data_IF_590943543264
#
_entry.id   IF_590943543264
#
_cell.length_a   1.000
_cell.length_b   1.000
_cell.length_c   1.000
_cell.angle_alpha   90.00
_cell.angle_beta   90.00
_cell.angle_gamma   90.00
#
_symmetry.space_group_name_H-M   'P 1'
#
loop_
_entity.id
_entity.type
_entity.pdbx_description
1 polymer ?
#
# COMPACT_ATOMS: atom_id res chain seq x y z
N UNK A 1 -53.98 -49.66 -24.49
CA UNK A 1 -53.85 -49.06 -23.23
C UNK A 1 -52.23 -48.83 -23.07
N UNK A 2 -51.95 -48.00 -22.69
CA UNK A 2 -50.70 -47.38 -21.54
C UNK A 2 -49.70 -47.52 -22.86
N UNK A 3 -49.18 -45.66 -23.10
CA UNK A 3 -48.58 -44.40 -22.22
C UNK A 3 -47.06 -44.95 -21.86
N UNK A 4 -46.37 -44.14 -22.62
CA UNK A 4 -45.75 -43.64 -22.01
C UNK A 4 -44.39 -42.71 -22.84
N UNK A 5 -44.49 -41.65 -22.97
CA UNK A 5 -43.07 -40.67 -22.50
C UNK A 5 -41.83 -40.49 -23.36
N UNK A 6 -41.77 -39.62 -24.06
CA UNK A 6 -40.77 -38.10 -24.17
C UNK A 6 -39.69 -38.49 -23.54
N UNK A 7 -38.55 -37.95 -24.12
CA UNK A 7 -37.50 -37.27 -23.37
C UNK A 7 -36.20 -36.76 -25.02
N UNK A 8 -36.61 -35.51 -25.17
CA UNK A 8 -35.80 -35.15 -26.37
C UNK A 8 -34.59 -33.98 -25.67
N UNK A 9 -32.94 -34.78 -25.75
CA UNK A 9 -32.31 -34.02 -25.54
C UNK A 9 -32.10 -32.64 -25.71
N UNK A 10 -32.54 -31.19 -25.23
CA UNK A 10 -31.79 -29.84 -25.53
C UNK A 10 -30.55 -30.02 -24.77
N UNK A 11 -29.71 -29.83 -25.88
CA UNK A 11 -27.87 -29.52 -25.25
C UNK A 11 -28.27 -27.86 -24.96
N UNK A 12 -28.32 -27.55 -23.54
CA UNK A 12 -27.74 -26.20 -23.10
C UNK A 12 -26.46 -25.83 -23.37
N UNK A 13 -25.84 -24.94 -24.08
CA UNK A 13 -24.78 -24.93 -24.07
C UNK A 13 -24.67 -23.74 -22.97
N UNK A 14 -24.16 -23.87 -22.35
CA UNK A 14 -23.43 -22.80 -21.18
C UNK A 14 -22.21 -22.08 -21.63
N UNK A 15 -22.48 -20.92 -21.99
CA UNK A 15 -21.31 -20.25 -22.39
C UNK A 15 -21.00 -19.64 -21.02
N UNK A 16 -20.15 -19.62 -20.74
CA UNK A 16 -19.27 -19.47 -19.92
C UNK A 16 -18.53 -18.02 -19.51
N UNK A 17 -19.23 -17.01 -19.34
CA UNK A 17 -18.93 -15.40 -19.19
C UNK A 17 -17.43 -15.73 -18.53
N UNK A 18 -16.49 -15.74 -19.70
CA UNK A 18 -15.03 -15.35 -19.37
C UNK A 18 -15.23 -14.05 -18.68
N UNK A 19 -15.34 -13.76 -17.54
CA UNK A 19 -14.93 -12.03 -17.10
C UNK A 19 -12.94 -11.98 -17.48
N UNK A 20 -13.10 -10.51 -18.19
CA UNK A 20 -11.42 -10.37 -18.48
C UNK A 20 -11.03 -10.29 -16.97
N UNK A 21 -9.94 -11.07 -16.61
CA UNK A 21 -9.11 -9.80 -15.74
C UNK A 21 -8.60 -9.63 -16.20
N UNK A 22 -8.52 -8.21 -16.40
CA UNK A 22 -7.55 -7.09 -16.79
C UNK A 22 -6.22 -7.19 -16.08
N UNK A 23 -5.51 -7.87 -16.71
CA UNK A 23 -4.11 -7.88 -16.57
C UNK A 23 -3.16 -7.00 -16.07
N UNK A 24 -2.84 -6.58 -14.37
CA UNK A 24 -2.71 -5.37 -13.86
C UNK A 24 -1.26 -5.73 -14.13
N UNK A 25 -0.33 -4.78 -14.81
CA UNK A 25 1.58 -5.10 -14.80
C UNK A 25 1.47 -4.77 -13.02
N UNK A 26 2.30 -6.37 -12.52
CA UNK A 26 2.74 -6.19 -11.01
C UNK A 26 4.17 -5.57 -11.18
N UNK A 27 4.62 -4.87 -12.01
CA UNK A 27 5.24 -3.77 -12.25
C UNK A 27 4.70 -2.57 -12.07
N UNK A 28 4.09 -1.53 -12.12
CA UNK A 28 3.31 0.00 -11.76
C UNK A 28 4.13 0.36 -10.43
N UNK A 29 4.83 1.40 -10.78
CA UNK A 29 5.09 2.26 -9.36
C UNK A 29 3.81 2.67 -8.85
N UNK A 30 3.60 2.38 -7.85
CA UNK A 30 2.40 2.87 -6.79
C UNK A 30 2.72 4.23 -6.21
N UNK A 31 4.12 4.30 -5.18
CA UNK A 31 4.78 5.33 -4.81
C UNK A 31 5.85 5.26 -4.88
N UNK A 32 6.93 5.74 -4.12
CA UNK A 32 8.18 6.51 -4.10
C UNK A 32 8.25 6.99 -2.59
N UNK A 33 9.02 6.17 -1.47
CA UNK A 33 9.74 7.13 -0.54
C UNK A 33 10.61 7.50 -0.93
N UNK A 34 10.68 9.28 -0.07
CA UNK A 34 11.90 9.59 -0.20
C UNK A 34 12.18 9.85 1.21
N UNK A 35 13.69 10.00 1.49
CA UNK A 35 13.90 10.74 2.90
C UNK A 35 15.95 11.31 2.93
N UNK A 36 15.65 11.21 3.90
CA UNK A 36 17.44 11.83 3.85
C UNK A 36 17.81 11.04 5.04
N UNK A 37 18.82 10.05 4.32
CA UNK A 37 19.55 9.25 5.77
C UNK A 37 20.57 9.61 6.68
N UNK A 38 20.92 8.96 7.59
CA UNK A 38 22.10 9.36 8.66
C UNK A 38 23.03 9.77 8.08
N UNK A 39 23.61 9.83 6.67
CA UNK A 39 24.82 10.31 6.07
C UNK A 39 25.05 10.66 5.38
N UNK A 40 23.59 12.26 5.61
CA UNK A 40 22.96 12.74 4.99
C UNK A 40 22.66 12.58 3.15
N UNK A 41 22.77 11.69 3.05
CA UNK A 41 22.31 10.94 1.43
C UNK A 41 20.75 10.54 1.40
N UNK A 42 20.35 11.31 0.54
CA UNK A 42 19.26 10.82 -0.10
C UNK A 42 18.73 9.21 -0.37
N UNK A 43 17.86 8.87 0.60
CA UNK A 43 17.46 7.59 0.59
C UNK A 43 16.11 7.57 -0.14
N UNK A 44 15.81 6.90 -1.15
CA UNK A 44 14.82 6.29 -2.26
C UNK A 44 14.49 4.78 -2.16
N UNK A 45 13.05 4.02 -1.92
CA UNK A 45 12.28 3.15 -2.46
C UNK A 45 11.15 3.17 -2.84
N UNK A 46 11.38 2.60 -4.40
CA UNK A 46 10.44 2.22 -5.10
C UNK A 46 9.57 0.93 -4.53
N UNK A 47 8.21 1.58 -4.22
CA UNK A 47 6.96 0.35 -4.00
C UNK A 47 6.17 0.39 -5.42
N UNK A 48 6.41 -0.68 -5.95
CA UNK A 48 5.46 -1.13 -7.27
C UNK A 48 4.85 -2.07 -6.62
N UNK A 49 3.76 -2.34 -7.60
CA UNK A 49 2.40 -3.23 -7.45
C UNK A 49 2.22 -4.49 -7.44
N UNK A 50 3.89 -4.88 -7.03
CA UNK A 50 3.87 -6.65 -7.04
C UNK A 50 3.56 -7.18 -5.64
N UNK A 51 2.70 -7.99 -5.49
CA UNK A 51 2.02 -8.72 -4.38
C UNK A 51 3.06 -9.06 -3.44
N UNK A 52 2.80 -9.35 -1.87
CA UNK A 52 3.86 -9.72 -1.35
C UNK A 52 4.64 -8.61 -0.67
N UNK A 53 5.11 -9.91 0.21
CA UNK A 53 6.12 -8.61 1.03
C UNK A 53 7.60 -8.51 0.16
N UNK A 54 8.01 -7.31 0.48
CA UNK A 54 9.45 -6.30 -0.36
C UNK A 54 10.31 -6.41 0.70
N UNK A 55 11.66 -6.53 0.45
CA UNK A 55 12.70 -6.24 1.59
C UNK A 55 13.78 -5.08 0.81
N UNK A 56 13.85 -4.03 1.40
CA UNK A 56 15.32 -3.46 0.99
C UNK A 56 16.34 -3.89 1.86
N UNK A 57 17.36 -4.21 -0.10
CA UNK A 57 18.73 -4.44 0.43
C UNK A 57 19.51 -3.46 1.21
N UNK A 58 19.26 -2.24 1.69
CA UNK A 58 19.96 -1.46 2.24
C UNK A 58 19.11 -0.04 2.75
N UNK A 59 18.58 -0.22 4.33
CA UNK A 59 18.08 1.14 4.17
C UNK A 59 18.38 1.69 5.34
N UNK A 60 19.07 2.82 5.11
CA UNK A 60 19.10 3.83 6.28
C UNK A 60 18.70 4.53 6.70
N UNK A 61 18.28 4.72 8.02
CA UNK A 61 16.81 5.13 9.12
C UNK A 61 16.76 6.92 8.40
N UNK A 62 15.71 7.77 8.43
CA UNK A 62 15.27 9.10 7.99
C UNK A 62 14.41 9.49 8.86
N UNK A 63 15.19 10.82 9.61
CA UNK A 63 13.86 11.56 10.61
C UNK A 63 12.94 11.99 9.69
N UNK A 64 12.57 12.45 8.25
CA UNK A 64 11.36 12.39 7.93
C UNK A 64 11.37 11.68 6.73
N UNK A 65 9.99 10.78 6.25
CA UNK A 65 9.83 10.45 5.17
C UNK A 65 8.92 11.09 4.23
N UNK A 66 9.08 10.90 3.10
CA UNK A 66 7.75 11.84 2.03
C UNK A 66 7.24 10.22 1.76
N UNK A 67 6.11 10.72 0.97
CA UNK A 67 5.54 9.91 0.13
C UNK A 67 5.13 10.31 -1.17
N UNK A 68 5.96 9.93 -2.09
CA UNK A 68 5.58 10.92 -3.51
C UNK A 68 5.09 10.56 -4.28
N UNK A 69 4.59 10.89 -5.52
CA UNK A 69 3.39 10.33 -6.42
C UNK A 69 4.83 9.28 -7.44
N UNK A 70 3.80 7.89 -7.92
CA UNK A 70 4.15 6.85 -8.32
C UNK A 70 3.95 7.38 -9.59
N UNK A 71 3.43 6.16 -10.55
CA UNK A 71 3.38 6.48 -12.02
C UNK A 71 1.75 6.78 -12.33
N UNK A 72 1.50 7.73 -13.41
CA UNK A 72 0.06 8.05 -13.75
C UNK A 72 -0.06 7.17 -14.78
N UNK A 73 -1.40 6.73 -14.66
CA UNK A 73 -1.63 5.52 -15.77
C UNK A 73 -2.64 6.10 -16.83
N UNK A 74 -2.29 5.70 -17.93
CA UNK A 74 -3.20 6.21 -19.29
C UNK A 74 -4.45 4.55 -19.50
N UNK A 75 -5.27 4.38 -18.90
CA UNK A 75 -6.41 3.35 -19.44
C UNK A 75 -7.46 3.99 -19.06
N UNK A 76 -8.72 3.27 -19.92
CA UNK A 76 -10.31 3.56 -19.39
C UNK A 76 -10.96 3.36 -18.47
N UNK A 77 -10.37 2.22 -17.42
CA UNK A 77 -11.15 2.11 -16.22
C UNK A 77 -9.99 2.76 -15.30
N UNK A 78 -10.07 3.17 -14.29
CA UNK A 78 -9.96 3.58 -12.87
C UNK A 78 -9.06 2.37 -12.45
N UNK A 79 -7.21 2.38 -11.84
CA UNK A 79 -6.94 1.47 -11.30
C UNK A 79 -7.54 1.18 -9.97
N UNK A 80 -7.45 -0.16 -10.04
CA UNK A 80 -8.10 -0.17 -7.92
C UNK A 80 -7.15 -0.24 -7.36
N UNK A 81 -8.05 0.04 -6.16
CA UNK A 81 -7.48 0.73 -4.93
C UNK A 81 -6.26 -0.44 -4.28
N UNK A 82 -5.10 0.41 -3.94
CA UNK A 82 -3.90 -0.56 -3.34
C UNK A 82 -4.06 -0.06 -1.83
N UNK A 83 -3.22 -1.41 -1.17
CA UNK A 83 -2.88 -1.06 0.47
C UNK A 83 -1.19 -1.45 0.31
N UNK A 84 -0.30 -0.61 0.47
CA UNK A 84 1.12 -0.77 1.35
C UNK A 84 1.15 -0.84 2.95
N UNK A 85 1.64 -1.77 3.26
CA UNK A 85 1.73 -1.62 4.90
C UNK A 85 3.22 -1.42 4.62
N UNK A 86 3.74 -0.15 5.64
CA UNK A 86 5.49 -0.33 5.74
C UNK A 86 5.34 -0.93 6.67
N UNK A 87 7.04 -1.58 6.82
CA UNK A 87 8.02 -2.28 8.28
C UNK A 87 9.00 -1.71 8.82
N UNK A 88 9.13 -1.30 9.86
CA UNK A 88 10.42 -1.24 10.14
C UNK A 88 11.39 -2.60 10.36
N UNK A 89 12.54 -2.63 10.83
CA UNK A 89 13.12 -3.81 11.39
C UNK A 89 13.55 -4.62 10.26
N UNK A 90 14.30 -5.82 10.28
CA UNK A 90 14.17 -6.94 9.59
C UNK A 90 13.19 -7.78 9.21
N UNK A 91 13.00 -8.66 8.55
CA UNK A 91 12.26 -9.25 7.81
C UNK A 91 11.95 -10.81 8.89
N UNK A 92 13.08 -10.61 10.18
CA UNK A 92 12.30 -11.43 11.06
C UNK A 92 11.46 -11.21 12.40
N UNK A 93 11.65 -9.79 12.25
CA UNK A 93 10.99 -9.22 13.43
C UNK A 93 10.56 -7.95 12.69
N UNK A 94 9.37 -7.59 11.76
CA UNK A 94 8.76 -6.63 10.80
C UNK A 94 8.13 -5.81 11.97
N UNK A 95 7.81 -5.12 12.16
CA UNK A 95 7.09 -3.66 13.17
C UNK A 95 6.40 -2.90 11.82
N UNK A 96 4.88 -3.19 12.03
CA UNK A 96 3.74 -2.74 11.38
C UNK A 96 3.96 -0.56 11.85
N UNK A 97 4.96 0.37 10.56
CA UNK A 97 4.70 1.45 11.02
C UNK A 97 3.41 1.82 10.48
N UNK A 98 3.05 1.99 9.42
CA UNK A 98 1.84 2.94 8.89
C UNK A 98 1.36 2.11 7.50
N UNK A 99 -0.32 2.32 7.29
CA UNK A 99 -0.87 1.72 6.21
C UNK A 99 -1.31 2.40 5.58
N UNK A 100 -0.50 2.65 4.36
CA UNK A 100 -0.91 3.60 3.06
C UNK A 100 -2.05 2.96 1.87
N UNK A 101 -2.72 3.30 1.68
CA UNK A 101 -3.94 3.20 0.91
C UNK A 101 -3.61 4.48 -0.02
N UNK A 102 -3.51 3.36 -1.38
CA UNK A 102 -3.21 4.29 -3.00
C UNK A 102 -4.44 4.34 -3.67
N UNK A 103 -5.05 5.13 -4.07
CA UNK A 103 -6.16 5.24 -5.24
C UNK A 103 -5.39 6.55 -6.06
N UNK A 104 -5.89 5.83 -7.15
CA UNK A 104 -6.28 6.79 -8.52
C UNK A 104 -7.10 7.78 -8.80
N UNK A 105 -6.72 8.70 -9.05
CA UNK A 105 -8.45 9.99 -9.60
C UNK A 105 -7.65 10.24 -10.81
N UNK A 106 -9.12 10.61 -11.67
CA UNK A 106 -8.78 11.22 -13.12
C UNK A 106 -7.74 12.57 -12.97
N UNK A 107 -7.47 12.86 -13.58
CA UNK A 107 -6.78 14.25 -13.95
C UNK A 107 -5.94 14.64 -15.32
N UNK A 108 -6.71 15.80 -16.46
CA UNK A 108 -6.59 15.83 -17.54
C UNK A 108 -6.69 14.26 -18.42
N UNK A 109 -7.50 13.31 -18.65
CA UNK A 109 -7.52 12.14 -19.09
C UNK A 109 -6.32 10.98 -18.91
N UNK A 110 -6.03 11.30 -17.40
CA UNK A 110 -4.99 10.60 -16.96
C UNK A 110 -5.24 9.59 -15.80
N UNK A 111 -4.95 8.68 -15.16
CA UNK A 111 -5.35 8.54 -13.79
C UNK A 111 -3.96 8.46 -12.82
N UNK A 112 -4.25 9.29 -11.58
CA UNK A 112 -3.08 10.24 -11.09
C UNK A 112 -2.91 9.42 -9.28
N UNK A 113 -1.79 9.05 -8.78
CA UNK A 113 -2.38 8.40 -7.56
C UNK A 113 -1.87 9.01 -6.73
N UNK A 114 -3.21 9.12 -5.45
CA UNK A 114 -3.34 9.95 -4.31
C UNK A 114 -3.36 9.23 -2.92
N UNK A 115 -3.17 9.19 -1.74
CA UNK A 115 -2.63 8.54 -0.57
C UNK A 115 -3.77 8.93 0.55
N UNK A 116 -3.98 8.06 1.09
CA UNK A 116 -4.11 8.20 2.53
C UNK A 116 -3.40 7.46 3.59
N UNK A 117 -2.69 7.96 4.53
CA UNK A 117 -2.20 7.15 5.58
C UNK A 117 -2.71 6.93 6.98
N UNK A 118 -3.08 5.94 7.19
CA UNK A 118 -3.81 5.69 8.58
C UNK A 118 -2.47 4.67 9.75
N UNK A 119 -2.45 5.83 10.80
CA UNK A 119 -1.73 5.37 11.65
C UNK A 119 -2.24 3.80 12.30
N UNK A 120 -1.21 2.96 12.55
CA UNK A 120 -1.32 2.00 13.26
C UNK A 120 -0.81 1.77 14.50
N UNK A 121 -0.91 1.81 15.60
CA UNK A 121 -0.17 1.87 17.01
C UNK A 121 0.78 0.76 16.73
N UNK A 122 1.97 0.52 17.16
CA UNK A 122 3.07 -0.01 16.94
C UNK A 122 2.30 -0.99 18.29
N UNK A 123 1.77 -2.65 17.87
CA UNK A 123 1.78 -3.64 18.73
C UNK A 123 2.61 -4.89 18.54
N UNK A 124 3.09 -5.57 19.69
CA UNK A 124 3.97 -6.72 19.60
C UNK A 124 3.70 -7.50 20.12
N UNK A 125 3.54 -8.59 19.79
CA UNK A 125 2.93 -9.82 20.32
C UNK A 125 3.75 -10.38 21.89
N UNK A 126 3.35 -10.03 23.15
CA UNK A 126 4.40 -10.55 24.10
C UNK A 126 3.05 -11.61 25.31
N UNK A 127 3.93 -12.51 25.34
CA UNK A 127 3.07 -13.63 26.61
C UNK A 127 1.89 -13.76 25.66
N UNK A 128 1.82 -14.19 24.45
CA UNK A 128 0.81 -14.55 23.47
C UNK A 128 -0.47 -13.41 23.35
N UNK A 129 -0.26 -12.27 23.82
CA UNK A 129 -1.07 -11.05 23.85
C UNK A 129 -0.82 -9.96 22.84
N UNK A 130 -1.09 -9.15 22.39
CA UNK A 130 -1.07 -8.06 21.83
C UNK A 130 -0.72 -6.81 22.67
N UNK A 131 0.37 -6.12 22.64
CA UNK A 131 0.82 -5.01 24.25
C UNK A 131 1.37 -4.20 22.61
N UNK A 132 0.96 -2.62 23.35
CA UNK A 132 1.86 -1.62 22.58
C UNK A 132 2.93 -1.90 22.85
N UNK A 133 4.06 -1.57 22.10
CA UNK A 133 5.69 -1.22 21.90
C UNK A 133 5.79 0.12 22.94
N UNK A 134 5.88 0.16 24.29
CA UNK A 134 6.53 1.17 24.93
C UNK A 134 7.96 1.35 24.87
N UNK A 135 8.97 2.10 24.07
CA UNK A 135 10.36 2.33 24.01
C UNK A 135 10.07 3.35 25.09
N UNK A 136 11.91 2.86 25.56
CA UNK A 136 11.71 4.12 26.92
C UNK A 136 11.65 5.54 26.93
N UNK A 137 11.65 6.09 25.51
CA UNK A 137 10.97 7.64 25.43
C UNK A 137 9.79 7.72 25.33
N UNK A 138 8.84 6.64 25.43
CA UNK A 138 7.42 7.00 25.15
C UNK A 138 6.83 5.79 24.11
N UNK A 139 5.20 5.98 24.09
CA UNK A 139 4.92 5.11 22.50
C UNK A 139 5.31 6.01 21.95
N UNK A 140 5.60 4.91 20.16
CA UNK A 140 6.21 5.80 19.28
C UNK A 140 4.54 6.15 18.60
N UNK A 141 4.62 7.48 18.07
CA UNK A 141 3.89 7.92 17.91
C UNK A 141 3.85 8.23 16.65
N UNK A 142 3.31 7.79 14.92
CA UNK A 142 3.09 8.08 14.17
C UNK A 142 2.72 9.47 13.47
N UNK A 143 3.58 10.18 13.13
CA UNK A 143 3.33 12.07 13.19
C UNK A 143 3.14 12.18 11.83
N UNK A 144 2.26 12.35 10.99
CA UNK A 144 1.64 12.39 9.71
C UNK A 144 1.26 14.11 9.09
N UNK A 145 2.46 14.55 8.35
CA UNK A 145 2.33 15.80 7.65
C UNK A 145 1.42 15.83 6.37
N UNK A 146 0.83 16.77 6.08
CA UNK A 146 0.47 16.76 4.51
C UNK A 146 1.14 17.76 3.11
N UNK A 147 1.90 18.38 3.84
CA UNK A 147 3.05 19.15 2.48
C UNK A 147 2.03 20.58 1.95
N UNK A 148 1.16 20.90 2.73
CA UNK A 148 0.42 22.18 2.41
C UNK A 148 -0.50 21.90 1.21
N UNK A 149 -0.60 20.75 0.58
CA UNK A 149 -1.61 20.47 0.02
C UNK A 149 -2.85 19.99 0.69
N UNK A 150 -4.06 20.18 0.11
CA UNK A 150 -5.51 20.28 0.84
C UNK A 150 -5.64 18.64 -0.11
N UNK A 151 -6.32 17.62 0.84
CA UNK A 151 -7.21 16.47 0.29
C UNK A 151 -7.75 17.07 -1.01
N UNK A 152 -8.20 15.40 -1.29
CA UNK A 152 -9.17 15.62 -2.41
C UNK A 152 -10.53 15.40 -1.36
N UNK A 153 -11.76 15.37 -2.19
CA UNK A 153 -13.32 15.35 -1.52
C UNK A 153 -13.31 13.82 -0.73
N UNK A 154 -12.48 12.97 -1.28
CA UNK A 154 -11.95 11.34 -0.72
C UNK A 154 -11.77 11.10 0.54
N UNK A 155 -10.91 12.55 0.89
CA UNK A 155 -9.78 12.58 2.02
C UNK A 155 -8.15 12.00 1.34
N UNK A 156 -8.38 11.65 0.39
CA UNK A 156 -6.54 11.37 0.03
C UNK A 156 -6.15 12.70 -0.64
N UNK A 157 -4.63 12.77 -0.48
CA UNK A 157 -3.36 13.35 -0.52
C UNK A 157 -2.69 12.90 -1.92
N UNK A 158 -2.52 14.40 -2.60
CA UNK A 158 -0.93 13.93 -3.81
C UNK A 158 0.23 13.92 -3.28
N UNK A 159 0.69 14.27 -2.04
CA UNK A 159 1.94 13.72 -1.15
C UNK A 159 1.24 13.70 0.49
N UNK A 160 2.26 12.98 0.96
CA UNK A 160 1.94 12.23 2.68
C UNK A 160 3.28 12.52 3.10
N UNK A 161 3.51 13.40 4.01
CA UNK A 161 5.05 13.25 5.13
C UNK A 161 4.69 12.72 5.87
N UNK A 162 5.46 12.09 6.65
CA UNK A 162 5.90 11.22 8.04
C UNK A 162 6.88 10.91 8.76
N UNK A 163 6.77 11.11 10.06
CA UNK A 163 8.38 10.78 11.18
C UNK A 163 7.53 10.33 12.16
N UNK A 164 8.47 9.99 13.13
CA UNK A 164 8.15 8.56 14.78
C UNK A 164 8.72 9.97 15.17
N UNK A 165 7.67 9.60 16.38
CA UNK A 165 8.11 10.74 17.81
C UNK A 165 9.95 9.86 18.34
N UNK A 166 9.97 8.86 18.02
CA UNK A 166 11.08 8.25 18.98
C UNK A 166 12.34 8.46 18.24
N UNK A 167 12.40 8.99 17.08
CA UNK A 167 13.89 9.11 16.53
C UNK A 167 13.49 8.76 14.73
N UNK A 168 15.06 8.97 14.25
CA UNK A 168 14.60 8.31 12.30
C UNK A 168 14.16 7.32 12.28
N UNK A 169 13.41 7.00 11.81
CA UNK A 169 12.88 5.74 11.10
C UNK A 169 13.62 4.97 10.01
N UNK A 170 13.49 3.57 9.65
CA UNK A 170 14.00 2.65 9.23
C UNK A 170 12.86 2.18 8.13
N UNK A 171 12.13 2.33 7.26
CA UNK A 171 11.43 1.56 6.73
C UNK A 171 12.97 -0.20 6.03
N UNK A 172 12.23 -0.67 6.30
CA UNK A 172 12.98 -1.98 5.96
C UNK A 172 12.28 -3.54 5.07
N UNK A 173 11.22 -3.10 5.23
CA UNK A 173 10.08 -4.04 4.40
C UNK A 173 8.87 -3.52 3.85
N UNK A 174 8.28 -3.58 2.75
CA UNK A 174 6.78 -3.13 2.64
C UNK A 174 5.91 -4.73 2.14
N UNK A 175 4.46 -4.49 2.42
CA UNK A 175 3.67 -5.35 1.35
C UNK A 175 3.06 -5.00 0.63
N UNK A 176 2.31 -4.89 -0.38
CA UNK A 176 1.58 -4.62 -1.32
C UNK A 176 0.25 -5.59 -1.67
N UNK A 177 -0.89 -5.21 -1.32
CA UNK A 177 -2.11 -5.90 -1.55
C UNK A 177 -3.25 -5.19 -2.67
#
# INVERSE_FOLDING_TARGET
MNRRSWLGLAAASIAGLLTPATAFSAERLLLVLGGTGASGKSVRIEVRAKPGIQVAKVVEASARWHVLPGETVDTKDPPGLRVVDLYSGTSRSPELVARILVRYFGSAGKWVPHYQMTEEPAVVRREGRWAPVMIGQGMPGLIVQHGGTLPNANGFFPRIEFSITTGPLAVGAWLVR
#
